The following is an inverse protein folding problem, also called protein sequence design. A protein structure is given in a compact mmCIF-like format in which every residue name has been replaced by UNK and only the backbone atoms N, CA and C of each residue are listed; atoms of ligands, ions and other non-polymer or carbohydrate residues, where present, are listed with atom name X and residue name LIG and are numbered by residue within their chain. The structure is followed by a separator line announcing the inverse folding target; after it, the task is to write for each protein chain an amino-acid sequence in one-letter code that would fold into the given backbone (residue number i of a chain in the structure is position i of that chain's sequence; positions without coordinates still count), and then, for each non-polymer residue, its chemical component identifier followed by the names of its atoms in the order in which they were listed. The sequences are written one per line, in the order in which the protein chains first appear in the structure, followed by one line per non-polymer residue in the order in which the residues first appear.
data_IF_653202187986
#
_entry.id   IF_653202187986
#
_cell.length_a   1.000
_cell.length_b   1.000
_cell.length_c   1.000
_cell.angle_alpha   90.00
_cell.angle_beta   90.00
_cell.angle_gamma   90.00
#
_symmetry.space_group_name_H-M   'P 1'
#
loop_
_entity.id
_entity.type
_entity.pdbx_description
1 polymer ?
#
# COMPACT_ATOMS: atom_id res chain seq x y z
N UNK A 1 2.51 -15.66 21.22
CA UNK A 1 3.30 -14.84 20.52
C UNK A 1 2.51 -14.25 19.59
N UNK A 2 2.92 -13.12 19.05
CA UNK A 2 1.91 -12.29 18.23
C UNK A 2 3.06 -12.04 17.19
N UNK A 3 2.85 -12.28 15.97
CA UNK A 3 3.43 -11.88 14.54
C UNK A 3 2.90 -10.66 14.23
N UNK A 4 3.55 -9.93 13.95
CA UNK A 4 3.55 -8.88 13.04
C UNK A 4 4.11 -8.61 11.96
N UNK A 5 3.30 -8.61 10.48
CA UNK A 5 3.67 -8.79 9.30
C UNK A 5 3.70 -7.34 8.57
N UNK A 6 4.98 -6.70 7.93
CA UNK A 6 4.99 -5.16 7.41
C UNK A 6 4.76 -5.99 5.92
N UNK A 7 4.21 -5.07 5.15
CA UNK A 7 4.23 -5.67 3.61
C UNK A 7 4.46 -4.42 3.07
N UNK A 8 5.73 -4.15 2.70
CA UNK A 8 6.32 -3.00 2.13
C UNK A 8 5.83 -3.09 0.54
N UNK A 9 5.43 -2.13 -0.16
CA UNK A 9 5.03 -1.91 -1.74
C UNK A 9 5.57 -0.64 -2.52
N UNK A 10 6.97 -0.62 -2.79
CA UNK A 10 7.46 0.29 -3.60
C UNK A 10 6.73 0.73 -4.70
N UNK A 11 6.51 1.71 -5.15
CA UNK A 11 5.53 2.24 -6.24
C UNK A 11 5.88 3.66 -6.67
N UNK A 12 5.49 3.74 -8.30
CA UNK A 12 5.72 4.85 -8.92
C UNK A 12 4.19 5.07 -10.55
N UNK A 13 3.62 5.88 -10.04
CA UNK A 13 2.74 6.16 -10.89
C UNK A 13 1.83 4.72 -11.08
N UNK A 14 1.50 4.40 -10.04
CA UNK A 14 0.49 2.70 -10.08
C UNK A 14 -1.27 3.11 -9.69
N UNK A 15 -1.43 4.57 -9.79
CA UNK A 15 -2.92 4.73 -9.68
C UNK A 15 -3.85 3.71 -10.23
N UNK A 16 -3.48 3.20 -11.41
CA UNK A 16 -4.88 2.43 -11.60
C UNK A 16 -4.32 1.09 -10.72
N UNK A 17 -3.40 0.44 -10.11
CA UNK A 17 -3.21 -0.91 -9.90
C UNK A 17 -3.41 -0.79 -8.52
N UNK A 18 -2.63 -0.05 -7.63
CA UNK A 18 -2.54 0.12 -6.48
C UNK A 18 -3.37 -0.62 -5.37
N UNK A 19 -4.39 0.23 -5.87
CA UNK A 19 -6.01 -0.45 -5.24
C UNK A 19 -5.75 -1.73 -4.83
N UNK A 20 -6.48 -2.26 -6.48
CA UNK A 20 -6.20 -3.80 -6.25
C UNK A 20 -4.90 -4.62 -5.42
N UNK A 21 -4.00 -4.04 -5.97
CA UNK A 21 -2.81 -4.64 -4.55
C UNK A 21 -2.80 -4.32 -3.24
N UNK A 22 -3.39 -3.21 -2.58
CA UNK A 22 -3.52 -3.37 -1.51
C UNK A 22 -4.71 -4.13 -1.08
N UNK A 23 -5.89 -4.57 -1.47
CA UNK A 23 -6.71 -5.51 -1.39
C UNK A 23 -6.46 -6.87 -1.46
N UNK A 24 -5.59 -6.96 -2.19
CA UNK A 24 -5.14 -8.00 -2.64
C UNK A 24 -4.56 -8.74 -0.96
N UNK A 25 -3.33 -7.71 -0.37
CA UNK A 25 -2.82 -8.03 0.30
C UNK A 25 -3.78 -7.85 2.18
N UNK A 26 -4.80 -7.10 1.62
CA UNK A 26 -5.28 -7.09 2.90
C UNK A 26 -6.46 -8.13 2.88
N UNK A 27 -6.21 -8.79 2.32
CA UNK A 27 -7.80 -10.62 2.00
C UNK A 27 -6.58 -11.40 2.40
N UNK A 28 -5.41 -11.45 2.29
CA UNK A 28 -4.73 -12.36 2.20
C UNK A 28 -3.83 -12.42 3.55
N UNK A 29 -3.19 -11.04 4.16
CA UNK A 29 -2.87 -10.69 5.27
C UNK A 29 -3.77 -9.69 6.00
N UNK A 30 -4.79 -9.61 6.73
CA UNK A 30 -5.95 -8.58 7.08
C UNK A 30 -5.09 -8.38 8.08
N UNK A 31 -4.51 -8.93 8.95
CA UNK A 31 -3.61 -8.22 10.46
C UNK A 31 -2.61 -7.14 9.56
N UNK A 32 -1.92 -7.56 8.09
CA UNK A 32 -0.40 -6.89 8.27
C UNK A 32 -0.11 -5.25 7.97
N UNK A 33 0.38 -5.04 8.23
CA UNK A 33 0.67 -3.34 8.37
C UNK A 33 1.14 -2.97 7.30
N UNK A 34 0.43 -2.35 6.12
CA UNK A 34 0.74 -1.78 4.70
C UNK A 34 1.72 -0.50 4.24
N UNK A 35 2.93 -0.82 3.99
CA UNK A 35 3.19 0.17 3.85
C UNK A 35 3.94 0.39 2.52
N UNK A 36 3.41 1.60 1.83
CA UNK A 36 3.25 2.41 0.14
C UNK A 36 4.70 3.28 0.26
N UNK A 37 5.85 2.76 -0.22
CA UNK A 37 6.61 3.78 -0.81
C UNK A 37 6.69 4.35 -2.18
N UNK A 38 6.14 5.31 -1.85
CA UNK A 38 5.48 6.40 -3.51
C UNK A 38 7.45 6.85 -3.82
N UNK A 39 7.35 6.81 -4.89
CA UNK A 39 8.43 7.88 -5.77
C UNK A 39 8.50 8.69 -6.39
N UNK A 40 8.36 9.55 -5.55
CA UNK A 40 7.38 10.58 -6.82
C UNK A 40 6.40 10.36 -7.45
N UNK A 41 5.29 9.79 -6.90
CA UNK A 41 4.47 9.50 -8.31
C UNK A 41 3.71 10.97 -8.43
N UNK A 42 3.30 10.87 -10.10
CA UNK A 42 2.48 12.60 -10.12
C UNK A 42 0.73 12.29 -10.66
N UNK A 43 0.81 10.99 -10.31
CA UNK A 43 -0.75 10.51 -10.68
C UNK A 43 -1.08 10.51 -8.67
N UNK A 44 -2.70 9.94 -8.35
CA UNK A 44 -3.30 9.66 -7.57
C UNK A 44 -2.68 8.08 -6.74
N UNK A 45 -1.79 8.03 -6.95
CA UNK A 45 -0.83 6.63 -6.20
C UNK A 45 -1.12 6.84 -5.02
N UNK A 46 -0.31 8.03 -3.97
CA UNK A 46 -0.30 7.86 -2.95
C UNK A 46 -1.77 8.55 -2.21
N UNK A 47 -2.26 9.17 -2.68
CA UNK A 47 -3.69 9.42 -1.91
C UNK A 47 -4.47 8.03 -2.42
N UNK A 48 -4.77 7.47 -3.34
CA UNK A 48 -5.43 6.09 -3.34
C UNK A 48 -5.32 5.27 -2.47
N UNK A 49 -3.72 5.30 -2.37
CA UNK A 49 -3.11 3.97 -1.04
C UNK A 49 -4.02 4.51 0.25
N UNK A 50 -3.55 5.98 0.55
CA UNK A 50 -3.62 6.25 1.89
C UNK A 50 -5.46 6.30 1.98
N UNK A 51 -6.35 6.35 0.88
CA UNK A 51 -7.27 5.92 1.37
C UNK A 51 -7.67 4.35 1.50
N UNK A 52 -7.08 3.88 0.76
CA UNK A 52 -7.24 2.15 1.49
C UNK A 52 -6.71 1.77 2.84
N UNK A 53 -6.12 2.51 3.46
CA UNK A 53 -5.53 2.91 4.92
C UNK A 53 -4.48 2.16 4.59
N UNK A 54 -3.39 2.52 3.97
CA UNK A 54 -1.94 1.87 3.97
C UNK A 54 -1.01 3.21 4.17
N UNK A 55 -0.32 2.85 5.07
CA UNK A 55 1.05 4.10 5.59
C UNK A 55 1.53 4.35 4.72
N UNK A 56 1.21 5.67 3.73
CA UNK A 56 2.20 6.10 2.62
C UNK A 56 3.59 7.07 3.12
N UNK A 57 5.17 6.59 2.63
CA UNK A 57 6.47 6.85 2.95
C UNK A 57 6.55 7.70 1.46
N UNK A 58 7.27 8.50 1.69
CA UNK A 58 7.74 9.09 0.45
C UNK A 58 9.20 9.41 0.66
#
# INVERSE_FOLDING_TARGET
METKIAVLIPCYNEAKTIKKVIQAFQKELPEAMIYVYDNNSTDDTALIATKMGAIVKH
#
